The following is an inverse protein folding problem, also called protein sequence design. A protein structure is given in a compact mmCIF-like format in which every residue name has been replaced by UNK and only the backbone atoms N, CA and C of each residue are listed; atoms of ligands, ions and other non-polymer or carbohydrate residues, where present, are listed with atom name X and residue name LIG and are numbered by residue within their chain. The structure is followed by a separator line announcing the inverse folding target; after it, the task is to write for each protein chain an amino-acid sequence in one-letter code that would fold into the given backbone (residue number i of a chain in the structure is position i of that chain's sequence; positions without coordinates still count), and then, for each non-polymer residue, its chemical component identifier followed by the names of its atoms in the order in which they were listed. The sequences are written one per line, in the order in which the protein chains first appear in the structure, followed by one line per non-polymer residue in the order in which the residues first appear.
data_IF_875668250935
#
_entry.id   IF_875668250935
#
_cell.length_a   1.000
_cell.length_b   1.000
_cell.length_c   1.000
_cell.angle_alpha   90.00
_cell.angle_beta   90.00
_cell.angle_gamma   90.00
#
_symmetry.space_group_name_H-M   'P 1'
#
loop_
_entity.id
_entity.type
_entity.pdbx_description
1 polymer ?
#
# COMPACT_ATOMS: atom_id res chain seq x y z
N UNK A 1 -0.34 4.72 -57.20
CA UNK A 1 -1.68 5.06 -58.04
C UNK A 1 -0.93 5.86 -58.82
N UNK A 2 -0.50 7.30 -58.56
CA UNK A 2 0.10 8.13 -59.44
C UNK A 2 1.24 7.99 -60.54
N UNK A 3 2.20 6.92 -59.50
CA UNK A 3 2.68 6.74 -60.44
C UNK A 3 3.34 5.77 -61.58
N UNK A 4 1.74 4.89 -61.43
CA UNK A 4 1.45 3.78 -62.31
C UNK A 4 0.66 4.41 -63.96
N UNK A 5 -0.23 5.75 -63.19
CA UNK A 5 -0.80 6.46 -64.68
C UNK A 5 0.62 7.20 -65.23
N UNK A 6 1.59 7.81 -64.72
CA UNK A 6 2.52 9.00 -64.84
C UNK A 6 3.37 7.84 -65.95
N UNK A 7 3.91 6.78 -65.06
CA UNK A 7 5.37 5.54 -65.83
C UNK A 7 4.44 4.92 -66.99
N UNK A 8 3.32 4.68 -67.17
CA UNK A 8 3.13 4.11 -68.32
C UNK A 8 3.00 4.59 -69.59
N UNK A 9 3.60 3.70 -70.47
CA UNK A 9 3.77 4.18 -71.56
C UNK A 9 2.70 4.15 -72.57
N UNK A 10 1.36 3.62 -72.08
CA UNK A 10 0.52 3.69 -73.06
C UNK A 10 -0.97 4.16 -71.37
N UNK A 11 -1.11 5.71 -71.59
CA UNK A 11 -2.22 6.27 -71.08
C UNK A 11 -3.47 5.21 -70.72
N UNK A 12 -4.17 4.88 -71.69
CA UNK A 12 -5.49 4.33 -71.92
C UNK A 12 -5.44 2.96 -70.85
N UNK A 13 -4.15 2.24 -71.27
CA UNK A 13 -4.08 0.70 -70.50
C UNK A 13 -3.61 1.37 -69.23
N UNK A 14 -2.82 2.05 -68.78
CA UNK A 14 -2.62 2.28 -67.40
C UNK A 14 -3.70 3.02 -66.66
N UNK A 15 -4.98 3.70 -67.19
CA UNK A 15 -6.07 4.30 -66.53
C UNK A 15 -6.68 3.07 -66.30
N UNK A 16 -6.95 2.08 -67.08
CA UNK A 16 -7.99 0.62 -66.58
C UNK A 16 -7.26 0.25 -65.52
N UNK A 17 -5.92 -0.74 -65.37
CA UNK A 17 -4.97 -0.85 -64.33
C UNK A 17 -5.35 -0.25 -63.12
N UNK A 18 -5.19 0.96 -63.42
CA UNK A 18 -5.53 1.94 -62.04
C UNK A 18 -6.77 1.66 -61.31
N UNK A 19 -7.68 1.42 -62.10
CA UNK A 19 -8.84 1.75 -62.00
C UNK A 19 -9.53 0.18 -61.55
N UNK A 20 -9.10 -0.73 -61.76
CA UNK A 20 -9.10 -2.43 -61.49
C UNK A 20 -8.31 -2.62 -60.19
N UNK A 21 -7.20 -2.13 -60.17
CA UNK A 21 -6.36 -2.00 -58.64
C UNK A 21 -6.74 -1.68 -57.42
N UNK A 22 -7.44 -0.22 -57.55
CA UNK A 22 -8.03 0.87 -56.94
C UNK A 22 -8.84 0.75 -55.82
N UNK A 23 -9.63 -0.13 -56.02
CA UNK A 23 -11.46 -0.54 -55.98
C UNK A 23 -11.07 -1.92 -54.57
N UNK A 24 -10.25 -3.00 -55.38
CA UNK A 24 -9.70 -4.10 -54.19
C UNK A 24 -8.61 -3.15 -53.19
N UNK A 25 -7.93 -2.64 -53.32
CA UNK A 25 -6.63 -1.83 -52.79
C UNK A 25 -7.54 -1.03 -51.37
N UNK A 26 -8.74 0.09 -51.95
CA UNK A 26 -8.84 0.92 -50.70
C UNK A 26 -9.50 0.39 -50.16
N UNK A 27 -10.15 -1.06 -50.51
CA UNK A 27 -11.28 -2.23 -49.55
C UNK A 27 -10.12 -2.44 -48.39
N UNK A 28 -9.35 -3.46 -48.98
CA UNK A 28 -8.26 -4.14 -47.97
C UNK A 28 -7.64 -3.26 -46.97
N UNK A 29 -7.10 -1.82 -47.66
CA UNK A 29 -6.44 -0.68 -46.44
C UNK A 29 -7.33 -0.25 -45.50
N UNK A 30 -8.43 -0.14 -45.97
CA UNK A 30 -9.77 0.54 -44.85
C UNK A 30 -10.23 -0.35 -44.27
N UNK A 31 -10.13 -2.06 -44.47
CA UNK A 31 -10.46 -2.96 -43.15
C UNK A 31 -9.66 -3.25 -42.50
N UNK A 32 -8.20 -3.50 -42.89
CA UNK A 32 -7.12 -3.67 -42.59
C UNK A 32 -6.39 -2.25 -41.59
N UNK A 33 -7.24 -1.12 -41.56
CA UNK A 33 -7.45 -0.08 -40.94
C UNK A 33 -7.85 -0.03 -39.87
N UNK A 34 -9.27 -0.46 -39.88
CA UNK A 34 -10.01 -0.07 -39.28
C UNK A 34 -9.99 -1.26 -38.11
N UNK A 35 -9.56 -2.55 -38.67
CA UNK A 35 -8.80 -4.05 -37.92
C UNK A 35 -7.93 -3.46 -36.53
N UNK A 36 -6.95 -2.25 -37.44
CA UNK A 36 -5.33 -2.01 -36.51
C UNK A 36 -5.99 -1.31 -35.53
N UNK A 37 -6.96 -0.66 -35.98
CA UNK A 37 -7.36 0.83 -34.87
C UNK A 37 -8.24 0.43 -33.85
N UNK A 38 -9.04 -0.76 -33.74
CA UNK A 38 -9.75 -1.78 -33.52
C UNK A 38 -9.00 -2.39 -32.05
N UNK A 39 -8.22 -3.03 -32.39
CA UNK A 39 -7.22 -3.39 -31.75
C UNK A 39 -6.42 -2.39 -30.58
N UNK A 40 -5.96 -1.90 -31.29
CA UNK A 40 -5.39 -0.44 -30.47
C UNK A 40 -6.39 -0.08 -29.74
N UNK A 41 -7.12 0.28 -29.87
CA UNK A 41 -8.27 1.03 -29.08
C UNK A 41 -8.42 0.32 -27.57
N UNK A 42 -8.88 -0.73 -28.23
CA UNK A 42 -9.30 -2.46 -27.17
C UNK A 42 -8.09 -2.48 -26.27
N UNK A 43 -7.07 -2.43 -26.78
CA UNK A 43 -5.92 -2.58 -26.13
C UNK A 43 -5.69 -1.96 -24.85
N UNK A 44 -5.76 -0.25 -24.98
CA UNK A 44 -5.67 1.00 -24.72
C UNK A 44 -7.17 1.26 -23.53
N UNK A 45 -7.90 0.46 -23.84
CA UNK A 45 -9.18 1.06 -23.07
C UNK A 45 -9.14 -0.45 -21.87
N UNK A 46 -8.19 -1.69 -22.10
CA UNK A 46 -8.55 -2.91 -21.65
C UNK A 46 -7.31 -2.64 -20.30
N UNK A 47 -5.95 -1.67 -20.84
CA UNK A 47 -5.57 -1.23 -19.45
C UNK A 47 -5.51 0.05 -19.11
N UNK A 48 -6.63 0.59 -19.40
CA UNK A 48 -7.02 1.82 -18.72
C UNK A 48 -8.23 1.41 -17.86
N UNK A 49 -8.56 0.38 -18.10
CA UNK A 49 -9.91 -0.53 -17.05
C UNK A 49 -9.16 -0.76 -15.67
N UNK A 50 -8.26 -1.60 -16.27
CA UNK A 50 -7.23 -2.55 -15.36
C UNK A 50 -6.54 -1.13 -14.46
N UNK A 51 -6.33 -0.18 -14.68
CA UNK A 51 -5.68 0.68 -13.87
C UNK A 51 -6.66 1.49 -13.15
N UNK A 52 -7.32 1.72 -13.65
CA UNK A 52 -8.72 2.07 -12.59
C UNK A 52 -9.02 1.36 -11.41
N UNK A 53 -9.34 0.39 -12.04
CA UNK A 53 -9.62 -0.57 -10.69
C UNK A 53 -8.61 -0.55 -9.84
N UNK A 54 -7.35 -0.91 -10.02
CA UNK A 54 -5.91 -0.73 -9.12
C UNK A 54 -6.28 0.21 -8.60
N UNK A 55 -6.32 1.63 -8.99
CA UNK A 55 -6.33 2.88 -8.22
C UNK A 55 -7.32 3.16 -7.11
N UNK A 56 -8.40 2.11 -7.24
CA UNK A 56 -9.81 1.63 -6.41
C UNK A 56 -9.21 1.47 -5.29
N UNK A 57 -8.75 -0.08 -5.60
CA UNK A 57 -8.35 -1.06 -4.54
C UNK A 57 -7.24 0.01 -3.54
N UNK A 58 -6.42 0.33 -3.86
CA UNK A 58 -5.18 0.88 -3.36
C UNK A 58 -6.25 2.33 -2.23
N UNK A 59 -6.68 3.30 -3.11
CA UNK A 59 -7.28 4.05 -1.60
C UNK A 59 -8.38 3.72 -1.11
N UNK A 60 -8.82 2.57 -1.01
CA UNK A 60 -9.70 1.75 0.04
C UNK A 60 -9.00 0.85 0.45
N UNK A 61 -7.96 0.38 0.44
CA UNK A 61 -7.02 -0.48 1.29
C UNK A 61 -6.92 0.95 2.29
N UNK A 62 -5.86 2.04 1.59
CA UNK A 62 -5.22 3.05 2.38
C UNK A 62 -6.08 3.75 3.57
N UNK A 63 -7.70 3.82 2.74
CA UNK A 63 -8.46 4.19 4.06
C UNK A 63 -8.89 2.85 4.95
N UNK A 64 -9.07 1.92 4.61
CA UNK A 64 -9.32 1.06 6.08
C UNK A 64 -7.79 0.55 6.96
N UNK A 65 -6.68 0.83 6.45
CA UNK A 65 -5.65 0.63 6.87
C UNK A 65 -5.19 2.12 7.97
N UNK A 66 -5.35 3.45 7.35
CA UNK A 66 -5.82 4.43 8.02
C UNK A 66 -5.90 4.30 9.62
N UNK A 67 -7.22 3.95 9.92
CA UNK A 67 -7.32 3.70 11.94
C UNK A 67 -6.01 2.75 12.47
N UNK A 68 -6.18 1.98 11.73
CA UNK A 68 -4.69 1.03 11.87
C UNK A 68 -3.30 0.70 12.21
N UNK A 69 -2.65 1.76 11.15
CA UNK A 69 -1.26 2.53 11.74
C UNK A 69 -1.43 3.39 12.44
N UNK A 70 -2.28 4.45 12.54
CA UNK A 70 -2.54 5.64 12.63
C UNK A 70 -2.36 5.58 14.77
N UNK A 71 -2.90 3.92 14.97
CA UNK A 71 -2.95 4.28 16.48
C UNK A 71 -1.93 3.24 17.00
N UNK A 72 -0.76 3.26 16.01
CA UNK A 72 0.38 2.40 16.28
C UNK A 72 0.64 1.18 15.74
N UNK A 73 1.96 0.64 15.47
CA UNK A 73 2.46 -0.53 14.98
C UNK A 73 2.47 -1.43 16.08
N UNK A 74 1.25 -2.66 16.19
CA UNK A 74 1.00 -3.11 17.55
C UNK A 74 0.64 -4.39 16.64
N UNK A 75 0.61 -5.70 17.35
CA UNK A 75 0.06 -6.97 17.01
C UNK A 75 -1.29 -6.98 16.29
N UNK A 76 -2.35 -6.50 16.88
CA UNK A 76 -3.33 -6.58 16.64
C UNK A 76 -3.40 -5.50 15.48
N UNK A 77 -3.24 -4.59 15.20
CA UNK A 77 -3.45 -3.51 14.32
C UNK A 77 -2.49 -4.40 12.98
N UNK A 78 -1.51 -4.42 13.16
CA UNK A 78 -0.49 -5.19 12.17
C UNK A 78 -1.31 -6.54 11.74
N UNK A 79 -2.39 -7.25 12.66
CA UNK A 79 -2.81 -8.60 11.75
C UNK A 79 -4.06 -8.21 10.89
N UNK A 80 -4.62 -7.04 11.07
CA UNK A 80 -6.06 -6.26 10.45
C UNK A 80 -5.15 -5.66 9.13
N UNK A 81 -4.03 -5.30 9.47
CA UNK A 81 -4.06 -5.18 8.40
C UNK A 81 -2.98 -5.55 7.09
N UNK A 82 -2.25 -6.92 8.01
CA UNK A 82 -1.76 -7.71 7.12
C UNK A 82 -2.72 -8.70 6.01
N UNK A 83 -3.91 -8.96 6.46
CA UNK A 83 -5.03 -9.73 6.49
C UNK A 83 -5.84 -8.83 5.40
N UNK A 84 -5.81 -7.46 5.12
CA UNK A 84 -6.62 -6.65 4.63
C UNK A 84 -5.75 -6.66 3.20
N UNK A 85 -4.31 -6.36 3.50
CA UNK A 85 -3.23 -6.30 2.35
C UNK A 85 -3.54 -7.89 1.52
N UNK A 86 -3.36 -8.34 1.96
CA UNK A 86 -2.89 -9.97 1.42
C UNK A 86 -4.08 -9.75 1.12
N UNK A 87 -5.69 -9.91 1.04
CA UNK A 87 -7.15 -9.89 0.81
C UNK A 87 -7.29 -9.13 -0.70
N UNK A 88 -6.63 -8.05 -0.81
CA UNK A 88 -6.71 -6.89 -1.44
C UNK A 88 -5.36 -6.79 -2.76
N UNK A 89 -4.23 -6.77 -2.45
CA UNK A 89 -3.24 -7.11 -3.35
C UNK A 89 -2.99 -8.82 -3.81
N UNK A 90 -3.42 -9.71 -3.56
CA UNK A 90 -3.72 -11.25 -4.07
C UNK A 90 -2.08 -11.75 -4.07
N UNK A 91 -1.72 -11.39 -3.28
CA UNK A 91 -0.41 -11.82 -2.71
C UNK A 91 -0.54 -13.11 -2.19
N UNK A 92 0.71 -14.08 -2.42
CA UNK A 92 0.62 -15.47 -1.30
C UNK A 92 0.60 -15.33 0.00
N UNK A 93 1.42 -14.66 0.28
CA UNK A 93 1.53 -14.16 1.95
C UNK A 93 2.05 -12.95 1.98
N UNK A 94 1.33 -12.20 3.58
CA UNK A 94 1.82 -10.77 3.92
C UNK A 94 2.49 -10.97 5.38
N UNK A 95 3.73 -10.35 5.75
CA UNK A 95 4.05 -9.62 7.09
C UNK A 95 4.15 -8.64 7.53
N UNK A 96 3.96 -8.48 9.04
CA UNK A 96 4.44 -7.30 9.26
C UNK A 96 5.31 -7.23 10.59
N UNK A 97 6.44 -6.46 10.37
CA UNK A 97 7.19 -6.93 11.85
C UNK A 97 7.63 -5.23 12.11
N UNK A 98 8.26 -5.28 13.75
CA UNK A 98 9.09 -4.30 14.07
C UNK A 98 10.05 -4.37 13.75
N UNK A 99 11.39 -4.22 14.65
CA UNK A 99 12.70 -4.58 14.63
C UNK A 99 13.35 -5.68 14.85
N UNK A 100 12.41 -6.06 15.58
CA UNK A 100 13.29 -7.45 16.25
C UNK A 100 11.79 -8.36 16.15
N UNK A 101 10.46 -8.61 15.86
CA UNK A 101 9.59 -9.64 15.88
C UNK A 101 8.68 -9.43 15.00
N UNK A 102 8.13 -10.78 14.49
CA UNK A 102 7.16 -10.82 13.75
C UNK A 102 5.79 -10.46 14.28
N UNK A 103 5.16 -8.87 13.76
CA UNK A 103 3.95 -8.62 14.46
C UNK A 103 2.61 -9.46 13.93
N UNK A 104 2.41 -9.45 12.31
CA UNK A 104 1.63 -10.02 11.91
C UNK A 104 2.43 -11.15 10.63
N UNK A 105 1.27 -11.92 10.58
CA UNK A 105 1.75 -13.13 9.33
C UNK A 105 0.02 -13.51 8.66
N UNK A 106 0.02 -13.51 7.20
CA UNK A 106 -1.07 -13.75 6.78
C UNK A 106 -0.82 -14.42 5.50
N UNK A 107 -1.44 -15.82 5.33
CA UNK A 107 -1.19 -16.35 3.99
C UNK A 107 -0.06 -17.52 3.55
N UNK A 108 0.51 -17.79 2.91
CA UNK A 108 1.11 -19.05 2.86
C UNK A 108 2.91 -19.27 3.80
N UNK A 109 2.52 -20.45 4.09
CA UNK A 109 4.24 -20.57 5.15
C UNK A 109 3.31 -19.97 6.97
N UNK A 110 2.21 -19.80 6.69
CA UNK A 110 2.10 -19.33 8.41
C UNK A 110 2.49 -20.53 9.47
N UNK A 111 2.37 -21.70 8.77
CA UNK A 111 2.80 -22.67 9.94
C UNK A 111 4.03 -22.59 10.95
N UNK A 112 4.77 -21.93 10.04
CA UNK A 112 6.35 -21.81 10.72
C UNK A 112 6.63 -20.20 10.52
N UNK A 113 5.95 -18.99 10.18
CA UNK A 113 6.05 -18.06 10.06
C UNK A 113 5.31 -17.42 11.38
N UNK A 114 5.69 -17.54 12.31
CA UNK A 114 4.63 -17.60 13.70
C UNK A 114 5.05 -16.12 14.29
N UNK A 115 3.63 -15.52 14.25
CA UNK A 115 3.56 -13.66 15.61
C UNK A 115 4.61 -14.09 16.64
N UNK A 116 5.24 -13.57 17.07
CA UNK A 116 5.92 -13.39 17.72
C UNK A 116 6.77 -14.06 18.30
N UNK A 117 7.82 -14.70 16.71
CA UNK A 117 9.04 -15.35 16.82
C UNK A 117 10.02 -14.03 16.02
N UNK A 118 11.17 -14.33 16.28
CA UNK A 118 12.16 -13.49 15.87
C UNK A 118 12.20 -13.16 14.66
N UNK A 119 13.11 -11.99 14.32
CA UNK A 119 13.17 -11.94 12.90
C UNK A 119 14.14 -13.17 11.97
N UNK A 120 13.27 -13.85 11.63
CA UNK A 120 13.85 -15.32 11.17
C UNK A 120 14.54 -15.20 9.55
N UNK A 121 14.27 -13.60 8.75
CA UNK A 121 15.01 -13.79 7.46
C UNK A 121 16.01 -12.78 7.66
N UNK A 122 17.24 -13.18 7.19
CA UNK A 122 18.36 -11.94 7.12
C UNK A 122 17.90 -10.90 5.98
N UNK A 123 17.15 -11.33 5.06
CA UNK A 123 17.00 -9.94 4.18
C UNK A 123 15.95 -9.04 4.97
N UNK A 124 15.24 -9.20 6.11
CA UNK A 124 14.64 -8.34 6.93
C UNK A 124 15.18 -7.20 7.60
N UNK A 125 16.66 -7.94 8.36
CA UNK A 125 17.10 -7.24 8.89
C UNK A 125 18.42 -6.17 7.75
N UNK A 126 18.53 -7.03 6.79
CA UNK A 126 18.86 -6.40 6.08
C UNK A 126 18.28 -5.04 5.78
N UNK A 127 17.06 -5.15 4.99
CA UNK A 127 16.40 -3.86 4.71
C UNK A 127 15.96 -3.07 6.09
N UNK A 128 16.03 -3.17 6.94
CA UNK A 128 16.16 -2.76 8.28
C UNK A 128 17.58 -1.49 8.51
N UNK A 129 18.39 -2.22 8.18
CA UNK A 129 19.78 -2.03 8.03
C UNK A 129 19.70 -0.64 7.05
N UNK A 130 19.63 -1.04 5.45
CA UNK A 130 19.87 -0.32 4.94
C UNK A 130 19.14 0.76 4.48
N UNK A 131 17.67 0.54 5.37
CA UNK A 131 16.42 1.53 4.87
C UNK A 131 16.27 1.67 3.20
N UNK A 132 16.46 0.55 2.76
CA UNK A 132 15.94 0.45 1.15
C UNK A 132 15.01 -0.60 1.00
N UNK A 133 14.17 -1.00 -0.06
CA UNK A 133 13.29 -2.15 0.05
C UNK A 133 14.37 -3.14 -1.28
N UNK A 134 14.14 -4.27 -0.66
CA UNK A 134 15.02 -5.37 -0.94
C UNK A 134 14.15 -6.27 -1.47
N UNK A 135 14.56 -7.26 -2.64
CA UNK A 135 13.70 -8.60 -3.67
C UNK A 135 14.30 -9.38 -3.33
N UNK A 136 13.84 -10.53 -3.14
CA UNK A 136 14.43 -12.35 -3.29
C UNK A 136 13.55 -12.62 -4.08
N UNK A 137 14.33 -13.24 -5.40
CA UNK A 137 13.59 -14.24 -6.31
C UNK A 137 13.84 -15.76 -5.58
N UNK A 138 14.53 -16.04 -4.82
CA UNK A 138 14.60 -17.69 -3.87
C UNK A 138 14.31 -17.44 -2.82
N UNK A 139 14.22 -18.69 -2.47
CA UNK A 139 13.39 -19.19 -1.26
C UNK A 139 15.01 -18.83 -0.55
N UNK A 140 16.30 -19.14 -1.13
CA UNK A 140 17.43 -19.12 -0.09
C UNK A 140 17.95 -17.79 0.03
N UNK A 141 17.23 -16.43 -0.47
CA UNK A 141 18.04 -15.02 -0.71
C UNK A 141 16.87 -14.61 0.27
N UNK A 142 15.64 -15.42 0.28
CA UNK A 142 14.40 -14.97 1.42
C UNK A 142 14.92 -15.18 3.23
N UNK A 143 16.17 -15.78 3.26
CA UNK A 143 17.04 -16.70 4.30
C UNK A 143 15.86 -17.71 5.08
N UNK A 144 14.98 -17.92 4.25
CA UNK A 144 13.98 -19.09 5.22
C UNK A 144 14.40 -20.57 5.92
N UNK A 145 14.87 -20.86 6.70
CA UNK A 145 15.13 -22.42 7.45
C UNK A 145 14.56 -23.32 7.00
N UNK A 146 12.89 -22.92 7.28
CA UNK A 146 12.05 -23.99 6.79
C UNK A 146 12.55 -25.10 5.37
N UNK A 147 12.46 -26.20 5.02
CA UNK A 147 12.82 -26.69 4.12
C UNK A 147 11.78 -26.82 2.97
N UNK A 148 10.48 -27.00 3.54
CA UNK A 148 8.87 -26.99 3.05
C UNK A 148 8.33 -25.90 2.96
N UNK A 149 9.42 -24.71 2.89
CA UNK A 149 8.33 -23.53 3.00
C UNK A 149 7.79 -23.10 1.75
N UNK A 150 7.19 -22.93 1.23
CA UNK A 150 6.34 -22.23 -0.16
C UNK A 150 6.44 -21.33 -1.07
N UNK A 151 7.57 -20.74 -0.24
CA UNK A 151 7.63 -19.15 -0.51
C UNK A 151 8.94 -18.89 -1.31
N UNK A 152 8.71 -18.60 -2.26
CA UNK A 152 9.71 -18.40 -3.24
C UNK A 152 10.56 -17.02 -3.70
N UNK A 153 9.64 -16.09 -3.43
CA UNK A 153 10.10 -14.80 -4.08
C UNK A 153 9.53 -14.01 -2.95
N UNK A 154 9.89 -13.06 -2.56
CA UNK A 154 9.81 -11.91 -1.55
C UNK A 154 10.02 -10.02 -1.37
N UNK A 155 9.56 -9.49 -1.66
CA UNK A 155 9.42 -7.50 -1.59
C UNK A 155 9.91 -7.67 -0.27
N UNK A 156 10.93 -7.16 0.60
CA UNK A 156 10.78 -6.66 1.88
C UNK A 156 10.83 -4.90 1.81
N UNK A 157 10.00 -4.38 2.80
CA UNK A 157 10.42 -2.83 2.84
C UNK A 157 10.21 -2.19 3.93
N UNK A 158 10.80 -1.12 4.14
CA UNK A 158 11.01 -0.69 5.41
C UNK A 158 9.72 0.19 5.71
N UNK A 159 9.22 0.00 6.82
CA UNK A 159 8.19 1.35 7.89
C UNK A 159 9.24 1.68 8.41
N UNK A 160 8.74 3.41 7.81
CA UNK A 160 9.53 4.54 8.10
C UNK A 160 7.96 4.93 9.48
N UNK A 161 9.43 5.65 10.43
CA UNK A 161 8.36 6.90 11.00
C UNK A 161 9.34 8.16 11.63
N UNK A 162 9.32 9.30 10.55
CA UNK A 162 10.54 10.01 10.32
C UNK A 162 11.08 9.63 9.66
N UNK A 163 12.81 9.63 10.23
CA UNK A 163 14.10 9.17 9.87
C UNK A 163 14.09 7.53 10.78
N UNK A 164 13.31 6.81 11.49
CA UNK A 164 13.63 6.20 12.06
C UNK A 164 12.76 4.94 11.23
N UNK A 165 13.31 3.82 10.84
CA UNK A 165 12.64 2.71 10.35
C UNK A 165 12.27 1.66 11.65
N UNK A 166 10.79 1.51 11.88
CA UNK A 166 10.33 0.81 13.28
C UNK A 166 9.81 -0.97 12.94
N UNK A 167 10.13 -0.74 11.40
CA UNK A 167 9.54 -2.09 11.17
C UNK A 167 9.83 -2.49 9.33
N UNK A 168 9.21 -3.98 9.25
CA UNK A 168 9.11 -4.21 7.66
C UNK A 168 7.90 -4.56 7.39
N UNK A 169 7.57 -3.89 5.98
CA UNK A 169 6.32 -4.89 5.63
C UNK A 169 7.09 -5.88 4.48
N UNK A 170 6.31 -6.66 4.16
CA UNK A 170 6.79 -7.80 3.07
C UNK A 170 5.25 -8.47 2.32
N UNK A 171 5.70 -8.63 1.36
CA UNK A 171 5.26 -9.01 0.28
C UNK A 171 5.76 -10.66 0.30
N UNK A 172 4.99 -11.91 -0.21
CA UNK A 172 5.49 -13.25 -0.51
C UNK A 172 4.93 -13.72 -1.69
N UNK A 173 5.89 -14.37 -2.53
CA UNK A 173 5.02 -15.25 -3.81
C UNK A 173 5.75 -16.44 -3.60
N UNK A 174 4.86 -17.12 -4.01
CA UNK A 174 5.09 -19.04 -4.01
C UNK A 174 5.67 -18.94 -5.54
N UNK A 175 5.57 -18.38 -6.37
CA UNK A 175 6.16 -18.37 -7.89
C UNK A 175 7.00 -17.27 -8.02
N UNK A 176 8.16 -16.92 -8.47
CA UNK A 176 9.07 -15.98 -8.91
C UNK A 176 8.17 -14.98 -10.22
N UNK A 177 7.47 -15.76 -10.72
CA UNK A 177 7.13 -15.27 -11.87
C UNK A 177 6.22 -14.46 -11.66
N UNK A 178 5.57 -14.33 -10.44
CA UNK A 178 4.52 -13.05 -9.88
C UNK A 178 5.15 -11.86 -9.35
N UNK A 179 6.52 -11.86 -9.21
CA UNK A 179 7.49 -10.70 -8.53
C UNK A 179 7.89 -9.76 -9.78
N UNK A 180 6.99 -9.30 -10.38
CA UNK A 180 6.91 -8.43 -11.71
C UNK A 180 7.28 -6.56 -10.86
N UNK A 181 7.88 -6.18 -12.23
CA UNK A 181 8.48 -4.77 -11.54
C UNK A 181 7.24 -3.85 -11.18
N UNK A 182 5.67 -4.48 -11.53
CA UNK A 182 5.10 -3.36 -11.31
C UNK A 182 4.35 -3.42 -9.74
N UNK A 183 4.04 -4.97 -9.42
CA UNK A 183 4.25 -5.29 -7.60
C UNK A 183 4.96 -4.78 -6.78
N UNK A 184 6.53 -4.99 -7.77
CA UNK A 184 7.50 -3.66 -6.65
C UNK A 184 7.20 -2.39 -6.68
N UNK A 185 6.37 -1.57 -7.62
CA UNK A 185 6.46 -0.20 -7.52
C UNK A 185 4.86 -0.08 -6.69
N UNK A 186 4.00 -0.82 -6.87
CA UNK A 186 2.72 -1.30 -5.71
C UNK A 186 3.31 -1.14 -4.36
N UNK A 187 4.19 -2.27 -4.12
CA UNK A 187 4.70 -2.66 -2.81
C UNK A 187 5.47 -1.41 -2.02
N UNK A 188 6.15 -0.47 -2.95
CA UNK A 188 6.86 0.66 -2.58
C UNK A 188 6.04 1.95 -1.95
N UNK A 189 5.10 1.91 -3.37
CA UNK A 189 3.91 3.55 -3.23
C UNK A 189 3.13 2.75 -1.68
N UNK A 190 2.76 1.72 -1.48
CA UNK A 190 2.29 1.19 0.44
C UNK A 190 3.10 1.33 0.81
N UNK A 191 4.42 1.21 0.96
CA UNK A 191 4.83 1.16 2.20
C UNK A 191 4.87 2.67 2.76
N UNK A 192 5.84 3.94 1.62
CA UNK A 192 5.47 4.93 1.71
C UNK A 192 4.08 5.68 2.90
N UNK A 193 3.10 4.95 1.80
CA UNK A 193 1.66 5.62 2.24
C UNK A 193 1.61 4.74 3.56
N UNK A 194 2.11 3.75 4.08
CA UNK A 194 1.82 3.39 5.78
C UNK A 194 2.81 4.04 6.44
N UNK A 195 3.85 4.34 6.16
CA UNK A 195 5.12 5.17 7.04
C UNK A 195 4.69 6.69 6.90
N UNK A 196 4.02 6.71 6.76
CA UNK A 196 3.24 8.23 6.50
C UNK A 196 2.54 7.98 7.61
N UNK A 197 1.12 7.56 7.45
CA UNK A 197 0.35 7.10 8.08
C UNK A 197 0.81 6.41 9.94
N UNK A 198 1.67 6.07 9.71
CA UNK A 198 2.45 5.70 11.38
C UNK A 198 3.11 6.91 12.20
N UNK A 199 3.58 7.67 11.23
CA UNK A 199 4.25 8.86 11.49
C UNK A 199 2.93 10.30 11.93
N UNK A 200 1.70 10.11 11.40
CA UNK A 200 0.58 10.99 11.36
C UNK A 200 0.28 11.03 13.14
N UNK A 201 -0.27 9.06 13.22
CA UNK A 201 -1.06 8.69 14.32
C UNK A 201 -0.52 8.83 15.31
N UNK A 202 1.40 9.12 15.32
CA UNK A 202 1.93 9.52 16.63
C UNK A 202 2.17 10.79 16.69
N UNK A 203 1.94 11.35 15.91
CA UNK A 203 1.72 12.78 16.05
C UNK A 203 0.34 13.18 17.00
N UNK A 204 -0.74 12.52 16.58
CA UNK A 204 -1.87 12.89 17.01
C UNK A 204 -2.26 12.23 18.63
N UNK A 205 -1.81 11.09 18.42
CA UNK A 205 -1.15 10.20 19.77
C UNK A 205 -0.63 11.34 20.76
N UNK A 206 0.33 11.92 20.17
CA UNK A 206 1.20 12.63 20.92
C UNK A 206 0.60 13.90 21.48
N UNK A 207 -0.30 15.11 20.57
CA UNK A 207 -1.15 15.99 20.80
C UNK A 207 -2.26 15.84 21.96
N UNK A 208 -2.52 14.55 21.90
CA UNK A 208 -3.55 13.81 22.90
C UNK A 208 -3.31 13.68 24.14
N UNK A 209 -1.78 13.37 24.34
CA UNK A 209 -1.02 13.48 25.70
C UNK A 209 -0.98 14.48 26.22
N UNK A 210 -0.02 15.33 25.25
CA UNK A 210 -0.07 17.10 25.86
C UNK A 210 -1.17 17.42 26.17
N UNK A 211 -2.17 17.36 25.19
CA UNK A 211 -3.77 17.81 25.82
C UNK A 211 -3.47 17.23 27.17
N UNK A 212 -3.77 16.14 27.50
CA UNK A 212 -4.49 15.85 28.66
C UNK A 212 -3.13 15.65 29.66
N UNK A 213 -2.32 15.94 30.01
CA UNK A 213 -1.11 16.81 30.83
C UNK A 213 -1.54 18.01 30.78
N UNK A 214 -1.88 18.85 30.28
CA UNK A 214 -2.19 20.74 30.66
C UNK A 214 -3.48 20.70 31.13
N UNK A 215 -4.60 19.20 30.87
CA UNK A 215 -5.82 19.58 32.02
C UNK A 215 -5.80 18.58 32.86
N UNK A 216 -4.58 18.02 33.17
CA UNK A 216 -4.04 17.34 34.91
C UNK A 216 -3.41 18.93 35.41
N UNK A 217 -3.02 19.30 34.78
CA UNK A 217 -1.68 20.27 35.51
C UNK A 217 -2.90 21.42 36.15
N UNK A 218 -3.56 22.05 34.89
CA UNK A 218 -5.14 23.05 35.17
C UNK A 218 -6.28 22.34 36.40
N UNK A 219 -6.31 21.62 36.27
CA UNK A 219 -7.13 20.73 37.74
C UNK A 219 -6.40 20.61 38.89
N UNK A 220 -4.95 20.23 38.81
CA UNK A 220 -3.80 20.50 40.08
C UNK A 220 -3.68 21.65 40.35
N UNK A 221 -3.98 22.98 39.66
CA UNK A 221 -3.72 24.49 40.35
C UNK A 221 -5.22 24.90 40.81
N UNK A 222 -6.52 24.34 40.89
CA UNK A 222 -7.98 24.07 41.79
C UNK A 222 -7.22 23.51 42.80
N UNK A 223 -7.04 24.31 43.85
CA UNK A 223 -6.50 23.61 45.31
C UNK A 223 -7.60 22.82 45.70
N UNK A 224 -8.14 21.35 46.15
CA UNK A 224 -8.84 21.07 46.01
C UNK A 224 -9.35 21.63 48.18
N UNK A 225 -8.41 21.37 48.70
CA UNK A 225 -8.57 21.53 50.20
C UNK A 225 -8.93 23.32 50.13
N UNK A 226 -8.80 24.27 49.29
CA UNK A 226 -9.54 25.69 49.69
C UNK A 226 -10.65 25.42 49.38
N UNK A 227 -11.16 24.52 48.33
CA UNK A 227 -12.68 24.42 47.47
C UNK A 227 -13.41 23.97 49.04
N UNK A 228 -12.69 22.39 49.21
CA UNK A 228 -13.80 22.07 50.61
C UNK A 228 -13.57 22.91 51.81
N UNK A 229 -12.60 23.37 52.19
CA UNK A 229 -12.38 24.81 53.14
C UNK A 229 -13.49 25.44 53.08
N UNK A 230 -13.58 25.96 51.97
CA UNK A 230 -14.51 27.35 51.78
C UNK A 230 -16.38 26.96 51.71
N UNK A 231 -16.14 25.61 51.16
CA UNK A 231 -17.99 25.01 51.25
C UNK A 231 -18.38 24.90 52.73
N UNK A 232 -17.24 23.84 53.58
CA UNK A 232 -17.50 23.89 54.97
C UNK A 232 -17.59 24.72 55.73
N UNK A 233 -17.09 26.04 55.49
CA UNK A 233 -17.21 27.30 55.97
C UNK A 233 -18.70 27.80 55.77
N UNK A 234 -18.61 28.02 54.53
CA UNK A 234 -20.48 28.21 53.94
C UNK A 234 -21.33 27.53 54.72
N UNK A 235 -21.36 25.88 54.77
CA UNK A 235 -22.35 25.19 55.37
C UNK A 235 -22.60 24.86 57.13
N UNK A 236 -20.98 25.48 57.57
CA UNK A 236 -21.15 25.98 58.55
C UNK A 236 -21.96 27.66 59.18
N UNK A 237 -21.39 28.81 58.10
CA UNK A 237 -22.32 29.76 58.27
C UNK A 237 -23.83 29.48 58.15
N UNK A 238 -24.46 28.87 56.86
CA UNK A 238 -25.58 28.56 57.05
C UNK A 238 -26.73 27.42 58.58
N UNK A 239 -25.82 27.19 58.85
CA UNK A 239 -26.50 26.14 60.03
C UNK A 239 -26.40 27.04 60.95
N UNK A 240 -25.53 28.17 61.31
CA UNK A 240 -25.43 29.07 63.30
C UNK A 240 -26.12 30.15 62.63
N UNK A 241 -26.35 30.79 61.51
CA UNK A 241 -26.90 32.63 61.10
C UNK A 241 -27.77 32.04 59.80
N UNK A 242 -28.90 31.41 59.46
CA UNK A 242 -29.72 31.15 58.32
C UNK A 242 -30.38 32.39 57.70
N UNK A 243 -30.04 33.55 58.10
CA UNK A 243 -30.65 34.68 57.54
C UNK A 243 -29.63 35.41 57.15
N UNK A 244 -28.30 35.08 56.68
CA UNK A 244 -26.98 35.93 56.60
C UNK A 244 -26.56 35.24 55.14
#
# INVERSE_FOLDING_TARGET
MACIYFLSSNRVMGANLVQVIMFPMMLVNSVGMNIFLSIILNTIRHEEGLRAIQTQDVLQLTKETLPLFGSGLNPENAQKAAELIHKTMKVSAVSITNRKDILAFTGAGSDHHRVGSDLVTDLSRQAITEGEMLVAHTRAEIGCHCETCPLEGAIVLPLNDGNDIVGTLKYYFTDDDQLTEVEQKWAEGLSEIFSTQIQLGKVDSQKHLLKQAELRTLQGQVNPHFFFNTINTISAVMRFDPDK
#
